data_IF_272997592751
#
_entry.id   IF_272997592751
#
_cell.length_a   1.000
_cell.length_b   1.000
_cell.length_c   1.000
_cell.angle_alpha   90.00
_cell.angle_beta   90.00
_cell.angle_gamma   90.00
#
_symmetry.space_group_name_H-M   'P 1'
#
loop_
_entity.id
_entity.type
_entity.pdbx_description
1 polymer ?
#
# COMPACT_ATOMS: atom_id res chain seq x y z
N UNK A 1 18.74 40.51 -20.00
CA UNK A 1 18.61 40.07 -18.55
C UNK A 1 19.95 39.40 -18.66
N UNK A 2 21.18 40.48 -18.31
CA UNK A 2 22.90 39.47 -18.22
C UNK A 2 23.21 38.40 -17.32
N UNK A 3 23.71 37.89 -18.03
CA UNK A 3 23.84 36.41 -17.18
C UNK A 3 24.09 36.44 -15.92
N UNK A 4 25.31 37.45 -15.73
CA UNK A 4 25.38 37.66 -14.76
C UNK A 4 24.29 38.28 -13.56
N UNK A 5 23.18 39.10 -13.84
CA UNK A 5 22.19 38.96 -12.73
C UNK A 5 21.08 37.99 -12.55
N UNK A 6 21.26 37.05 -13.70
CA UNK A 6 20.15 36.06 -13.00
C UNK A 6 21.28 34.96 -12.19
N UNK A 7 22.69 34.95 -11.98
CA UNK A 7 23.79 34.25 -11.45
C UNK A 7 23.10 34.73 -10.36
N UNK A 8 22.95 35.99 -9.82
CA UNK A 8 22.99 36.92 -8.24
C UNK A 8 21.77 36.31 -8.13
N UNK A 9 20.76 36.23 -8.63
CA UNK A 9 19.39 35.99 -8.33
C UNK A 9 19.30 34.59 -7.70
N UNK A 10 19.33 33.71 -8.45
CA UNK A 10 19.65 31.99 -8.28
C UNK A 10 20.54 31.85 -7.19
N UNK A 11 21.63 32.13 -6.74
CA UNK A 11 22.20 32.51 -5.15
C UNK A 11 21.83 32.91 -4.07
N UNK A 12 20.82 33.89 -4.35
CA UNK A 12 19.95 34.77 -3.13
C UNK A 12 18.42 33.90 -2.96
N UNK A 13 17.64 33.07 -3.85
CA UNK A 13 16.70 32.62 -3.64
C UNK A 13 17.56 31.01 -3.54
N UNK A 14 18.60 30.94 -3.41
CA UNK A 14 19.37 29.23 -3.03
C UNK A 14 19.60 29.27 -1.82
N UNK A 15 19.93 30.51 -1.35
CA UNK A 15 20.55 30.57 -0.05
C UNK A 15 19.43 30.88 0.81
N UNK A 16 18.64 31.56 0.49
CA UNK A 16 17.21 31.80 1.53
C UNK A 16 16.56 30.41 1.61
N UNK A 17 16.19 30.07 0.28
CA UNK A 17 15.87 28.79 0.33
C UNK A 17 16.36 27.82 1.35
N UNK A 18 17.63 27.27 1.35
CA UNK A 18 18.36 26.69 1.72
C UNK A 18 18.27 26.01 3.54
N UNK A 19 18.17 27.88 3.69
CA UNK A 19 17.94 28.27 5.33
C UNK A 19 16.91 27.86 5.98
N UNK A 20 15.69 28.28 4.82
CA UNK A 20 14.38 28.20 5.20
C UNK A 20 13.67 26.72 5.25
N UNK A 21 14.60 25.77 3.70
CA UNK A 21 14.62 24.08 3.97
C UNK A 21 14.80 23.83 5.17
N UNK A 22 16.24 24.13 5.59
CA UNK A 22 16.76 23.50 6.93
C UNK A 22 16.11 23.55 8.01
N UNK A 23 15.31 24.78 8.46
CA UNK A 23 14.41 24.92 9.53
C UNK A 23 13.14 24.17 9.53
N UNK A 24 12.77 24.19 8.31
CA UNK A 24 11.40 23.07 8.12
C UNK A 24 11.87 21.69 8.20
N UNK A 25 13.10 20.91 7.94
CA UNK A 25 13.42 19.64 8.18
C UNK A 25 13.96 19.71 9.50
N UNK A 26 14.15 20.68 10.53
CA UNK A 26 14.51 20.52 11.76
C UNK A 26 13.52 20.86 12.63
N UNK A 27 12.22 21.37 12.06
CA UNK A 27 10.90 21.11 12.97
C UNK A 27 10.31 19.76 12.47
N UNK A 28 10.46 19.01 11.08
CA UNK A 28 10.04 18.24 10.71
C UNK A 28 10.50 17.07 11.25
N UNK A 29 11.34 16.84 11.91
CA UNK A 29 12.28 15.78 12.15
C UNK A 29 11.51 15.56 13.81
N UNK A 30 11.95 16.96 14.41
CA UNK A 30 11.10 17.00 15.99
C UNK A 30 9.94 16.43 15.95
N UNK A 31 9.01 16.72 15.14
CA UNK A 31 7.53 16.31 15.00
C UNK A 31 7.70 14.71 14.77
N UNK A 32 8.44 14.14 13.96
CA UNK A 32 8.63 13.22 13.25
C UNK A 32 8.88 12.00 14.97
N UNK A 33 10.26 12.91 15.25
CA UNK A 33 10.08 11.76 16.76
C UNK A 33 9.04 11.72 17.56
N UNK A 34 8.55 12.73 17.84
CA UNK A 34 7.41 12.37 18.90
C UNK A 34 6.16 11.93 18.10
N UNK A 35 5.75 12.13 16.69
CA UNK A 35 4.79 10.75 16.46
C UNK A 35 5.42 9.65 16.68
N UNK A 36 6.71 9.43 16.25
CA UNK A 36 7.29 7.93 16.76
C UNK A 36 7.36 7.55 17.76
N UNK A 37 7.58 8.25 18.73
CA UNK A 37 7.34 7.95 20.09
C UNK A 37 5.83 7.56 20.64
N UNK A 38 4.99 8.61 20.46
CA UNK A 38 3.23 8.37 20.48
C UNK A 38 2.64 7.20 19.39
N UNK A 39 3.53 6.68 18.34
CA UNK A 39 2.66 5.77 17.66
C UNK A 39 3.33 4.27 17.68
N UNK A 40 4.63 4.50 18.78
CA UNK A 40 5.34 3.25 18.94
C UNK A 40 4.15 2.62 20.12
N UNK A 41 3.58 3.40 21.14
CA UNK A 41 2.52 3.16 22.19
C UNK A 41 1.16 2.69 21.52
N UNK A 42 1.33 3.49 20.03
CA UNK A 42 0.04 3.29 19.39
C UNK A 42 -0.39 1.89 18.92
N UNK A 43 1.27 1.71 18.25
CA UNK A 43 1.46 0.27 17.61
C UNK A 43 1.23 -0.80 18.73
N UNK A 44 2.14 -0.61 19.72
CA UNK A 44 1.79 -1.61 20.65
C UNK A 44 0.38 -2.05 20.93
N UNK A 45 -0.49 -1.43 21.00
CA UNK A 45 -2.02 -1.95 21.53
C UNK A 45 -2.26 -2.10 20.27
N UNK A 46 -2.31 -1.73 19.20
CA UNK A 46 -2.96 -2.10 17.16
C UNK A 46 -1.92 -3.20 17.69
N UNK A 47 -0.92 -3.63 17.45
CA UNK A 47 -0.18 -5.01 17.88
C UNK A 47 -1.26 -6.50 18.55
N UNK A 48 -1.41 -6.03 19.52
CA UNK A 48 -2.74 -6.69 20.63
C UNK A 48 -3.95 -6.67 19.73
N UNK A 49 -4.52 -5.82 19.45
CA UNK A 49 -5.61 -6.15 18.68
C UNK A 49 -5.41 -6.86 17.42
N UNK A 50 -4.55 -6.56 16.77
CA UNK A 50 -4.44 -7.04 15.27
C UNK A 50 -4.05 -8.63 15.46
N UNK A 51 -3.37 -9.01 16.39
CA UNK A 51 -2.98 -10.62 16.82
C UNK A 51 -4.53 -11.47 17.51
N UNK A 52 -5.67 -10.57 17.89
CA UNK A 52 -7.27 -11.21 17.83
C UNK A 52 -7.85 -10.51 16.47
N UNK A 53 -7.35 -9.94 16.07
CA UNK A 53 -8.65 -10.30 14.77
C UNK A 53 -7.29 -10.64 13.63
N UNK A 54 -6.42 -10.63 13.24
CA UNK A 54 -5.51 -11.21 12.89
C UNK A 54 -5.65 -13.23 12.54
N UNK A 55 -6.14 -13.66 13.92
CA UNK A 55 -6.67 -14.99 13.90
C UNK A 55 -8.34 -14.98 12.69
N UNK A 56 -8.75 -14.05 13.44
CA UNK A 56 -10.39 -14.19 13.01
C UNK A 56 -10.30 -13.78 11.35
N UNK A 57 -9.90 -12.99 11.14
CA UNK A 57 -9.21 -12.26 9.58
C UNK A 57 -8.19 -13.68 8.63
N UNK A 58 -7.32 -14.17 9.70
CA UNK A 58 -6.85 -15.31 9.04
C UNK A 58 -7.55 -16.70 8.70
N UNK A 59 -8.61 -16.81 9.33
CA UNK A 59 -9.74 -17.37 9.09
C UNK A 59 -10.95 -17.15 8.15
N UNK A 60 -11.16 -15.76 8.01
CA UNK A 60 -11.85 -15.05 6.98
C UNK A 60 -11.43 -15.10 5.39
N UNK A 61 -9.33 -15.12 5.67
CA UNK A 61 -9.22 -14.89 4.44
C UNK A 61 -9.03 -16.35 3.71
N UNK A 62 -8.90 -17.70 4.61
CA UNK A 62 -8.37 -18.75 4.46
C UNK A 62 -9.70 -18.89 3.86
N UNK A 63 -11.17 -19.25 4.25
CA UNK A 63 -12.02 -18.94 3.89
C UNK A 63 -12.84 -18.29 2.56
N UNK A 64 -12.07 -17.06 2.40
CA UNK A 64 -12.14 -16.75 1.23
C UNK A 64 -11.53 -16.87 0.07
N UNK A 65 -10.40 -17.60 0.72
CA UNK A 65 -9.48 -18.23 -0.37
C UNK A 65 -9.56 -19.45 -0.88
N UNK A 66 -9.98 -20.03 -0.19
CA UNK A 66 -10.73 -21.12 -0.61
C UNK A 66 -11.50 -21.38 -1.88
N UNK A 67 -12.62 -20.34 -0.81
CA UNK A 67 -14.08 -20.48 -1.60
C UNK A 67 -13.92 -19.38 -3.05
N UNK A 68 -13.29 -18.19 -2.59
CA UNK A 68 -12.93 -17.08 -3.58
C UNK A 68 -12.29 -17.28 -4.71
N UNK A 69 -10.81 -17.99 -4.39
CA UNK A 69 -9.65 -17.99 -4.79
C UNK A 69 -10.00 -19.47 -6.42
N UNK A 70 -10.86 -20.49 -5.26
CA UNK A 70 -11.48 -21.36 -6.66
C UNK A 70 -12.85 -20.96 -7.39
N UNK A 71 -13.43 -20.37 -6.61
CA UNK A 71 -14.31 -19.74 -7.71
C UNK A 71 -14.05 -19.00 -8.71
N UNK A 72 -13.17 -17.97 -8.32
CA UNK A 72 -12.72 -17.18 -9.25
C UNK A 72 -11.97 -17.86 -10.15
N UNK A 73 -10.76 -18.92 -9.92
CA UNK A 73 -10.49 -19.98 -10.78
C UNK A 73 -11.30 -20.16 -11.55
N UNK A 74 -12.14 -20.85 -11.11
CA UNK A 74 -13.18 -22.08 -11.86
C UNK A 74 -14.15 -21.21 -12.83
N UNK A 75 -14.37 -19.70 -12.83
CA UNK A 75 -15.08 -18.97 -13.33
C UNK A 75 -14.37 -18.30 -14.75
N UNK A 76 -12.78 -18.04 -14.26
CA UNK A 76 -11.71 -17.54 -15.66
C UNK A 76 -11.83 -18.80 -16.16
N UNK A 77 -11.54 -20.21 -15.65
CA UNK A 77 -11.22 -21.22 -16.59
C UNK A 77 -12.49 -22.15 -16.57
N UNK A 78 -13.85 -21.41 -16.57
CA UNK A 78 -15.04 -22.35 -16.70
C UNK A 78 -14.78 -22.44 -18.63
N UNK A 79 -13.74 -23.19 -19.13
CA UNK A 79 -13.73 -24.31 -20.53
C UNK A 79 -15.41 -25.00 -20.89
N UNK A 80 -16.02 -23.78 -21.41
CA UNK A 80 -17.19 -24.38 -21.60
C UNK A 80 -16.76 -26.00 -22.33
N UNK A 81 -17.41 -27.11 -21.92
CA UNK A 81 -17.51 -28.95 -22.33
C UNK A 81 -18.74 -28.56 -23.02
N UNK A 82 -17.92 -28.96 -24.54
CA UNK A 82 -18.54 -28.94 -25.85
C UNK A 82 -18.97 -30.63 -25.43
N UNK A 83 -20.82 -30.50 -25.17
CA UNK A 83 -21.58 -31.45 -25.55
C UNK A 83 -20.91 -32.31 -26.47
N UNK A 84 -20.15 -32.60 -26.89
CA UNK A 84 -20.20 -34.15 -27.46
C UNK A 84 -21.07 -34.87 -27.22
N UNK A 85 -22.24 -34.96 -27.65
CA UNK A 85 -23.49 -35.82 -27.76
C UNK A 85 -22.56 -36.60 -29.15
N UNK A 86 -22.14 -37.94 -28.12
CA UNK A 86 -22.68 -39.30 -28.92
C UNK A 86 -24.08 -39.68 -28.47
N UNK A 87 -24.74 -39.48 -29.71
CA UNK A 87 -25.43 -40.60 -30.61
C UNK A 87 -24.71 -42.04 -30.41
N UNK A 88 -25.13 -42.93 -28.80
CA UNK A 88 -24.93 -44.18 -29.61
C UNK A 88 -25.89 -44.77 -28.34
N UNK A 89 -27.33 -44.79 -29.40
CA UNK A 89 -28.75 -45.63 -29.26
C UNK A 89 -28.77 -46.38 -29.84
N UNK A 90 -27.91 -47.79 -29.60
CA UNK A 90 -27.99 -49.37 -30.48
C UNK A 90 -29.29 -49.82 -29.37
N UNK A 91 -30.14 -50.44 -29.65
CA UNK A 91 -31.16 -50.87 -29.41
C UNK A 91 -31.80 -51.19 -30.50
#
# INVERSE_FOLDING_TARGET
MDTNTQAEMFFLISSVGFVVLWILVAIFLFYLIRATHTFSRIIEKIEKDVNTIGDTTKEMISELRDNAFASLMNFLFKKKKKKTTSKDGSK
#
